data_IF_910806878653
#
_entry.id   IF_910806878653
#
_cell.length_a   1.000
_cell.length_b   1.000
_cell.length_c   1.000
_cell.angle_alpha   90.00
_cell.angle_beta   90.00
_cell.angle_gamma   90.00
#
_symmetry.space_group_name_H-M   'P 1'
#
loop_
_entity.id
_entity.type
_entity.pdbx_description
1 polymer ?
#
# COMPACT_ATOMS: atom_id res chain seq x y z
N UNK A 1 7.72 -12.55 -7.73
CA UNK A 1 8.35 -12.39 -6.37
C UNK A 1 6.88 -12.83 -4.93
N UNK A 2 7.12 -13.53 -3.88
CA UNK A 2 6.63 -13.38 -3.09
C UNK A 2 6.35 -12.71 -2.15
N UNK A 3 4.86 -12.16 -1.19
CA UNK A 3 5.08 -11.18 -0.02
C UNK A 3 4.22 -12.45 0.90
N UNK A 4 4.42 -12.42 2.24
CA UNK A 4 3.62 -12.59 2.71
C UNK A 4 2.67 -11.96 3.06
N UNK A 5 1.27 -11.88 3.19
CA UNK A 5 0.35 -11.18 3.46
C UNK A 5 -0.03 -10.91 5.37
N UNK A 6 0.29 -10.23 6.33
CA UNK A 6 0.25 -10.61 7.34
C UNK A 6 -1.02 -9.27 7.60
N UNK A 7 -1.20 -8.68 6.96
CA UNK A 7 -2.69 -7.95 6.96
C UNK A 7 -3.71 -7.42 5.92
N UNK A 8 -5.09 -8.02 6.09
CA UNK A 8 -5.80 -6.84 5.13
C UNK A 8 -6.55 -6.25 5.89
N UNK A 9 -6.60 -5.03 5.22
CA UNK A 9 -7.73 -3.72 5.26
C UNK A 9 -8.95 -3.77 4.23
N UNK A 10 -9.88 -3.24 4.18
CA UNK A 10 -11.20 -3.26 3.15
C UNK A 10 -10.26 -2.22 1.91
N UNK A 11 -9.94 -1.45 2.04
CA UNK A 11 -8.86 -1.25 0.54
C UNK A 11 -7.20 -1.13 0.56
N UNK A 12 -6.91 -1.51 1.87
CA UNK A 12 -5.45 -1.68 1.79
C UNK A 12 -4.94 -2.99 1.83
N UNK A 13 -4.20 -3.79 1.59
CA UNK A 13 -3.26 -4.45 1.59
C UNK A 13 -1.56 -4.24 1.76
N UNK A 14 -1.50 -5.42 3.16
CA UNK A 14 -0.29 -5.45 3.57
C UNK A 14 0.71 -6.44 3.25
N UNK A 15 2.06 -6.31 2.28
CA UNK A 15 2.67 -7.35 2.52
C UNK A 15 3.95 -6.94 3.02
N UNK A 16 4.79 -8.06 3.68
CA UNK A 16 6.21 -7.96 4.39
C UNK A 16 6.89 -9.26 3.56
N UNK A 17 7.80 -9.09 3.30
CA UNK A 17 8.90 -9.93 3.04
C UNK A 17 10.51 -9.24 3.70
N UNK A 18 11.07 -10.39 4.66
CA UNK A 18 12.10 -9.62 5.54
C UNK A 18 12.03 -8.42 5.80
N UNK A 19 13.14 -7.65 5.62
CA UNK A 19 13.54 -6.09 5.78
C UNK A 19 12.78 -5.31 4.43
N UNK A 20 11.78 -5.93 3.59
CA UNK A 20 11.04 -5.29 2.25
C UNK A 20 9.39 -5.41 2.42
N UNK A 21 8.85 -4.43 2.07
CA UNK A 21 7.68 -4.87 2.07
C UNK A 21 6.78 -4.55 1.32
N UNK A 22 5.39 -4.57 0.84
CA UNK A 22 4.29 -4.06 -0.31
C UNK A 22 3.33 -3.00 0.50
N UNK A 23 2.95 -2.13 -0.03
CA UNK A 23 1.44 -1.53 0.02
C UNK A 23 0.83 -1.84 -1.32
N UNK A 24 -0.50 -2.52 -1.24
CA UNK A 24 -1.37 -2.50 -2.05
C UNK A 24 -2.68 -1.81 -1.94
N UNK A 25 -3.41 -0.26 -2.11
CA UNK A 25 -4.29 0.58 -2.13
C UNK A 25 -5.15 0.24 -3.10
N UNK A 26 -6.33 0.13 -2.70
CA UNK A 26 -7.41 0.03 -4.09
C UNK A 26 -7.93 1.66 -4.07
N UNK A 27 -7.86 1.88 -5.46
CA UNK A 27 -9.05 3.04 -5.55
C UNK A 27 -10.26 2.44 -6.65
N UNK A 28 -10.95 4.09 -6.86
CA UNK A 28 -12.10 3.31 -7.52
C UNK A 28 -12.14 2.88 -9.08
N UNK A 29 -11.12 2.83 -9.57
CA UNK A 29 -10.35 2.69 -11.10
C UNK A 29 -9.38 2.08 -10.79
N UNK A 30 -8.35 2.32 -9.72
CA UNK A 30 -7.05 1.29 -10.18
C UNK A 30 -6.47 1.13 -8.90
N UNK A 31 -5.47 0.35 -8.80
CA UNK A 31 -4.63 -0.25 -7.43
C UNK A 31 -3.47 0.09 -7.36
N UNK A 32 -3.22 1.04 -6.58
CA UNK A 32 -1.55 1.99 -5.84
C UNK A 32 -0.79 0.60 -5.39
N UNK A 33 0.46 0.45 -6.12
CA UNK A 33 1.33 -0.68 -5.78
C UNK A 33 2.75 0.29 -5.01
N UNK A 34 3.14 0.38 -3.98
CA UNK A 34 4.20 0.52 -3.23
C UNK A 34 4.76 -0.25 -2.81
N UNK A 35 6.55 -0.09 -3.43
CA UNK A 35 7.38 -1.47 -2.84
C UNK A 35 8.37 -0.29 -2.09
N UNK A 36 8.64 -0.79 -0.64
CA UNK A 36 9.55 -0.76 0.26
C UNK A 36 10.56 -1.29 0.28
N UNK A 37 11.74 -0.79 0.57
CA UNK A 37 13.14 -1.13 0.86
C UNK A 37 13.52 -0.88 2.46
N UNK A 38 13.77 -1.27 3.68
CA UNK A 38 13.77 -1.13 4.75
C UNK A 38 13.14 -0.72 5.64
N UNK A 39 13.26 -0.44 7.10
CA UNK A 39 12.12 -0.47 8.11
C UNK A 39 11.14 1.51 8.11
N UNK A 40 11.30 1.28 6.79
CA UNK A 40 10.13 3.23 6.87
C UNK A 40 8.62 2.45 6.36
N UNK A 41 8.37 1.34 6.87
CA UNK A 41 7.30 0.97 6.28
C UNK A 41 5.67 1.79 6.95
N UNK A 42 6.13 2.75 8.13
CA UNK A 42 5.28 3.28 8.66
C UNK A 42 4.74 5.09 7.36
N UNK A 43 5.85 5.42 7.02
CA UNK A 43 6.36 6.68 6.46
C UNK A 43 5.60 5.76 5.04
N UNK A 44 5.67 4.88 4.50
CA UNK A 44 5.37 4.05 2.95
C UNK A 44 4.04 4.07 3.09
N UNK A 45 3.54 3.63 4.08
CA UNK A 45 2.38 3.18 4.41
C UNK A 45 1.22 4.80 5.00
N UNK A 46 1.75 5.66 5.09
CA UNK A 46 1.25 7.42 5.43
C UNK A 46 1.38 7.58 3.64
N UNK A 47 2.10 7.71 2.92
CA UNK A 47 2.35 8.01 2.02
C UNK A 47 1.32 7.22 0.83
N UNK A 48 1.11 6.14 0.47
CA UNK A 48 0.09 5.34 0.04
C UNK A 48 -1.78 5.80 0.45
N UNK A 49 -1.96 6.11 1.98
CA UNK A 49 -2.70 6.23 2.02
C UNK A 49 -3.10 7.62 1.70
N UNK A 50 -2.28 8.60 1.58
CA UNK A 50 -2.69 10.21 0.94
C UNK A 50 -2.90 10.08 -0.07
N UNK A 51 -1.91 9.72 -1.27
CA UNK A 51 -2.10 9.04 -2.31
C UNK A 51 -3.46 8.27 -3.06
N UNK A 52 -3.92 7.34 -2.46
CA UNK A 52 -5.59 7.13 -2.64
C UNK A 52 -6.15 7.47 -2.06
N UNK A 53 -5.98 8.11 -1.15
CA UNK A 53 -7.53 9.17 -0.96
C UNK A 53 -7.56 10.65 -1.83
N UNK A 54 -6.16 10.73 -2.45
CA UNK A 54 -6.20 11.83 -3.26
C UNK A 54 -6.84 11.08 -4.56
N UNK A 55 -6.32 9.91 -5.04
CA UNK A 55 -6.81 9.34 -6.41
C UNK A 55 -8.68 8.99 -5.95
N UNK A 56 -8.80 8.41 -4.78
CA UNK A 56 -9.96 8.42 -4.83
C UNK A 56 -11.30 9.96 -4.77
N UNK A 57 -10.25 10.73 -4.30
CA UNK A 57 -11.49 12.08 -4.32
C UNK A 57 -11.50 12.74 -5.88
N UNK A 58 -10.16 12.49 -6.61
CA UNK A 58 -9.85 12.85 -7.92
C UNK A 58 -11.02 11.96 -8.78
N UNK A 59 -11.68 11.24 -8.56
CA UNK A 59 -13.02 10.32 -9.13
C UNK A 59 -12.21 9.13 -9.80
N UNK A 60 -10.83 8.81 -9.60
CA UNK A 60 -10.32 7.45 -9.35
C UNK A 60 -10.20 6.44 -8.66
#
# INVERSE_FOLDING_TARGET
VHYIVPRTEQNLIFGKRDKTGIFAAKTKSAVLIACYKGENAAEVRVAVEKLAQYLMDSGY
#
